data_IF_581943609258
#
_entry.id   IF_581943609258
#
_cell.length_a   1.000
_cell.length_b   1.000
_cell.length_c   1.000
_cell.angle_alpha   90.00
_cell.angle_beta   90.00
_cell.angle_gamma   90.00
#
_symmetry.space_group_name_H-M   'P 1'
#
loop_
_entity.id
_entity.type
_entity.pdbx_description
1 polymer ?
#
# COMPACT_ATOMS: atom_id res chain seq x y z
N UNK A 1 4.88 -9.02 -1.10
CA UNK A 1 6.41 -8.48 -2.04
C UNK A 1 6.74 -7.15 -1.06
N UNK A 2 5.93 -6.40 -0.66
CA UNK A 2 6.50 -5.88 0.31
C UNK A 2 6.93 -6.49 2.04
N UNK A 3 6.30 -7.25 2.18
CA UNK A 3 6.16 -8.31 3.52
C UNK A 3 7.58 -8.91 3.32
N UNK A 4 8.14 -9.76 1.97
CA UNK A 4 9.11 -10.45 1.75
C UNK A 4 10.24 -9.94 1.77
N UNK A 5 9.93 -8.65 0.85
CA UNK A 5 11.33 -7.92 0.85
C UNK A 5 11.85 -7.36 2.61
N UNK A 6 10.28 -6.66 3.25
CA UNK A 6 10.58 -6.38 4.61
C UNK A 6 11.60 -7.39 5.58
N UNK A 7 10.92 -8.97 4.99
CA UNK A 7 11.21 -10.45 5.64
C UNK A 7 12.99 -10.69 5.34
N UNK A 8 13.53 -10.16 4.25
CA UNK A 8 14.46 -10.82 3.72
C UNK A 8 15.43 -9.45 3.93
N UNK A 9 14.97 -7.88 3.79
CA UNK A 9 15.80 -6.18 4.39
C UNK A 9 15.98 -6.96 6.02
N UNK A 10 14.82 -6.90 7.23
CA UNK A 10 15.05 -7.31 8.62
C UNK A 10 15.24 -8.13 9.09
N UNK A 11 14.86 -9.52 8.52
CA UNK A 11 15.52 -11.08 9.26
C UNK A 11 16.14 -11.60 8.30
N UNK A 12 17.00 -11.06 7.83
CA UNK A 12 18.20 -11.88 6.58
C UNK A 12 17.83 -13.14 5.90
N UNK A 13 16.36 -13.31 5.98
CA UNK A 13 15.90 -15.21 5.60
C UNK A 13 16.63 -15.08 4.43
N UNK A 14 17.40 -15.23 3.64
CA UNK A 14 18.09 -15.61 2.41
C UNK A 14 17.14 -16.94 1.66
N UNK A 15 16.60 -16.72 0.37
CA UNK A 15 15.59 -18.12 -0.05
C UNK A 15 16.61 -19.35 -0.16
N UNK A 16 18.32 -19.20 0.18
CA UNK A 16 19.39 -19.67 -0.30
C UNK A 16 19.97 -19.88 0.41
N UNK A 17 19.91 -20.49 1.71
CA UNK A 17 21.16 -20.84 2.86
C UNK A 17 22.43 -20.82 2.47
N UNK A 18 23.05 -19.60 2.08
CA UNK A 18 24.79 -19.50 1.81
C UNK A 18 26.03 -19.86 2.89
N UNK A 19 26.52 -20.20 3.13
CA UNK A 19 27.59 -20.83 3.76
C UNK A 19 28.92 -20.76 3.21
N UNK A 20 28.99 -19.25 2.24
CA UNK A 20 29.80 -19.02 1.52
C UNK A 20 30.80 -17.66 2.14
N UNK A 21 31.94 -17.42 1.43
CA UNK A 21 32.44 -16.41 2.08
C UNK A 21 32.00 -15.08 1.59
N UNK A 22 32.03 -14.07 2.90
CA UNK A 22 31.91 -12.83 2.96
C UNK A 22 31.16 -11.72 1.74
N UNK A 23 31.89 -12.04 0.54
CA UNK A 23 31.50 -11.41 -0.73
C UNK A 23 30.82 -11.30 -0.81
N UNK A 24 30.13 -13.13 -1.13
CA UNK A 24 28.94 -13.67 -1.86
C UNK A 24 27.66 -13.45 -1.30
N UNK A 25 27.17 -12.86 -0.15
CA UNK A 25 26.19 -12.71 0.77
C UNK A 25 25.74 -11.54 -0.33
N UNK A 26 25.99 -10.62 -0.62
CA UNK A 26 25.31 -9.20 -1.11
C UNK A 26 24.54 -10.13 -2.66
N UNK A 27 25.58 -10.65 -3.27
CA UNK A 27 24.81 -11.58 -4.70
C UNK A 27 23.78 -12.36 -4.13
N UNK A 28 23.71 -12.71 -3.37
CA UNK A 28 22.43 -14.16 -3.04
C UNK A 28 21.50 -13.09 -2.58
N UNK A 29 21.92 -11.78 -1.73
CA UNK A 29 20.49 -11.20 -1.61
C UNK A 29 19.87 -10.41 -3.06
N UNK A 30 20.60 -10.12 -3.84
CA UNK A 30 20.11 -9.23 -4.94
C UNK A 30 19.64 -10.49 -6.06
N UNK A 31 19.92 -11.62 -5.93
CA UNK A 31 19.27 -12.63 -6.55
C UNK A 31 17.80 -13.09 -5.54
N UNK A 32 17.74 -13.26 -4.29
CA UNK A 32 16.72 -13.51 -3.88
C UNK A 32 15.56 -12.33 -4.04
N UNK A 33 15.76 -11.71 -3.98
CA UNK A 33 14.81 -10.18 -4.65
C UNK A 33 14.50 -10.55 -6.29
N UNK A 34 15.37 -11.05 -6.80
CA UNK A 34 14.71 -11.08 -8.58
C UNK A 34 13.90 -12.44 -8.47
N UNK A 35 14.14 -13.15 -7.58
CA UNK A 35 13.38 -14.81 -7.54
C UNK A 35 12.09 -14.61 -6.93
N UNK A 36 11.72 -13.78 -6.22
CA UNK A 36 10.72 -13.57 -5.85
C UNK A 36 9.90 -12.44 -6.46
N UNK A 37 10.69 -11.51 -7.06
CA UNK A 37 10.05 -10.54 -8.42
C UNK A 37 9.57 -11.70 -9.05
N UNK A 38 10.40 -12.37 -9.73
CA UNK A 38 9.98 -13.32 -10.56
C UNK A 38 8.32 -14.58 -10.70
N UNK A 39 8.55 -14.47 -9.45
CA UNK A 39 7.61 -15.72 -8.63
C UNK A 39 6.12 -14.41 -8.53
N UNK A 40 6.19 -13.41 -8.71
CA UNK A 40 4.52 -11.95 -9.04
C UNK A 40 4.42 -12.41 -9.84
N UNK A 41 5.43 -12.15 -11.32
CA UNK A 41 5.65 -12.59 -12.74
C UNK A 41 3.94 -12.97 -13.09
N UNK A 42 3.79 -14.60 -12.70
CA UNK A 42 2.60 -14.69 -13.75
C UNK A 42 1.15 -14.04 -12.84
N UNK A 43 1.32 -13.44 -11.89
CA UNK A 43 0.01 -12.94 -11.30
C UNK A 43 -0.03 -11.64 -12.20
N UNK A 44 0.80 -11.19 -12.19
CA UNK A 44 0.72 -9.99 -13.64
C UNK A 44 0.38 -10.23 -14.61
N UNK A 45 0.81 -11.04 -15.09
CA UNK A 45 0.54 -11.39 -16.69
C UNK A 45 -0.60 -11.79 -16.75
N UNK A 46 -0.86 -12.38 -15.62
CA UNK A 46 -2.60 -12.82 -15.48
C UNK A 46 -3.95 -11.50 -15.73
N UNK A 47 -3.52 -10.79 -14.62
CA UNK A 47 -3.82 -9.55 -15.42
C UNK A 47 -3.91 -8.49 -16.14
N UNK A 48 -3.45 -8.65 -16.93
CA UNK A 48 -2.21 -7.61 -17.74
C UNK A 48 -3.29 -8.33 -19.27
N UNK A 49 -3.52 -9.73 -19.61
CA UNK A 49 -4.25 -10.39 -20.71
C UNK A 49 -5.54 -10.30 -20.63
N UNK A 50 -6.15 -10.06 -19.87
CA UNK A 50 -7.64 -9.81 -19.52
C UNK A 50 -8.81 -10.90 -20.56
N UNK A 51 -7.80 -12.23 -20.72
CA UNK A 51 -8.44 -13.05 -21.29
C UNK A 51 -9.14 -14.30 -20.34
N UNK A 52 -9.80 -14.94 -20.69
CA UNK A 52 -10.97 -15.90 -19.04
C UNK A 52 -10.03 -16.63 -18.71
N UNK A 53 -8.89 -17.42 -19.86
CA UNK A 53 -7.76 -18.70 -19.30
C UNK A 53 -6.94 -17.63 -18.48
N UNK A 54 -6.49 -16.56 -18.61
CA UNK A 54 -5.65 -15.75 -17.70
C UNK A 54 -5.70 -16.31 -16.80
N UNK A 55 -7.64 -15.33 -16.25
CA UNK A 55 -7.97 -14.95 -14.99
C UNK A 55 -7.63 -16.24 -13.77
N UNK A 56 -8.31 -17.53 -14.93
CA UNK A 56 -8.48 -19.05 -14.32
C UNK A 56 -6.84 -19.60 -13.94
N UNK A 57 -5.98 -19.00 -14.64
CA UNK A 57 -4.23 -18.93 -14.61
C UNK A 57 -4.37 -18.72 -13.21
N UNK A 58 -4.38 -17.94 -13.19
CA UNK A 58 -4.22 -16.69 -12.35
C UNK A 58 -4.63 -17.07 -10.80
N UNK A 59 -6.17 -17.22 -10.75
CA UNK A 59 -6.63 -18.08 -9.72
C UNK A 59 -6.53 -19.39 -8.90
N UNK A 60 -5.96 -19.86 -10.19
CA UNK A 60 -5.12 -21.25 -9.40
C UNK A 60 -4.17 -21.45 -8.96
N UNK A 61 -3.31 -20.07 -9.29
CA UNK A 61 -1.76 -19.53 -8.56
C UNK A 61 -1.61 -19.11 -7.38
N UNK A 62 -3.20 -18.13 -6.94
CA UNK A 62 -3.45 -17.51 -5.89
C UNK A 62 -4.09 -18.59 -4.98
N UNK A 63 -4.32 -19.46 -5.59
CA UNK A 63 -5.02 -20.51 -4.30
C UNK A 63 -4.47 -21.54 -3.95
N UNK A 64 -3.00 -21.95 -4.96
CA UNK A 64 -2.11 -22.60 -4.59
C UNK A 64 -1.03 -21.60 -3.71
N UNK A 65 -0.65 -20.76 -3.40
CA UNK A 65 0.14 -19.37 -3.28
C UNK A 65 -0.58 -19.28 -1.81
N UNK A 66 -1.83 -19.41 -1.43
CA UNK A 66 -2.75 -19.45 -0.10
C UNK A 66 -2.57 -20.57 0.77
N UNK A 67 -2.60 -22.11 0.29
CA UNK A 67 -2.74 -23.15 0.30
C UNK A 67 -1.50 -23.16 0.76
N UNK A 68 -0.08 -23.28 0.48
CA UNK A 68 1.37 -22.94 1.00
C UNK A 68 1.11 -22.20 2.19
N UNK A 69 0.99 -20.84 2.08
CA UNK A 69 0.58 -20.02 3.56
C UNK A 69 -0.02 -20.34 4.72
N UNK A 70 -1.20 -21.18 4.25
CA UNK A 70 -1.26 -22.30 5.33
C UNK A 70 -1.21 -23.42 5.83
N UNK A 71 -0.26 -23.99 5.09
CA UNK A 71 0.37 -25.32 5.95
C UNK A 71 1.41 -24.60 6.36
N UNK A 72 1.99 -23.62 5.63
CA UNK A 72 3.35 -22.98 6.70
C UNK A 72 2.79 -22.38 7.79
N UNK A 73 1.82 -21.93 7.78
CA UNK A 73 1.16 -21.00 8.98
C UNK A 73 0.89 -22.47 10.21
N UNK A 74 0.05 -23.22 9.87
CA UNK A 74 -0.35 -24.14 10.67
C UNK A 74 0.96 -25.47 11.38
N UNK A 75 2.02 -25.49 10.68
CA UNK A 75 2.75 -26.61 11.10
C UNK A 75 3.84 -25.48 11.96
N UNK A 76 3.34 -24.25 12.43
CA UNK A 76 4.77 -23.70 13.07
C UNK A 76 4.23 -23.79 14.97
N UNK A 77 4.32 -24.29 15.74
CA UNK A 77 4.67 -24.73 16.54
C UNK A 77 5.15 -23.91 17.77
N UNK A 78 4.44 -22.26 17.91
CA UNK A 78 5.10 -21.40 18.15
C UNK A 78 4.48 -21.22 19.82
N UNK A 79 5.24 -20.32 20.61
CA UNK A 79 4.42 -19.84 21.99
C UNK A 79 3.25 -19.34 21.59
N UNK A 80 1.73 -19.18 22.02
CA UNK A 80 0.78 -18.54 21.94
C UNK A 80 0.78 -16.86 21.88
N UNK A 81 1.53 -16.58 22.54
CA UNK A 81 1.90 -15.09 22.40
C UNK A 81 2.41 -14.27 21.32
N UNK A 82 3.24 -15.29 20.70
CA UNK A 82 4.46 -14.95 19.43
C UNK A 82 3.58 -15.50 18.28
N UNK A 83 2.69 -16.32 18.43
CA UNK A 83 1.46 -16.83 17.38
C UNK A 83 0.50 -15.68 16.83
N UNK A 84 -0.11 -14.58 18.12
CA UNK A 84 -0.68 -13.78 17.66
C UNK A 84 0.02 -12.86 17.48
N UNK A 85 1.38 -12.24 17.59
CA UNK A 85 2.47 -11.27 16.67
C UNK A 85 1.99 -11.49 15.83
N UNK A 86 2.88 -13.28 15.13
CA UNK A 86 3.17 -13.20 14.05
C UNK A 86 2.06 -13.01 13.07
N UNK A 87 0.51 -13.72 13.36
CA UNK A 87 -0.62 -12.87 12.75
C UNK A 87 -1.26 -11.14 12.53
N UNK A 88 -0.91 -10.92 13.70
CA UNK A 88 -0.75 -9.33 13.11
C UNK A 88 0.04 -9.09 12.87
N UNK A 89 1.56 -8.85 12.37
CA UNK A 89 2.25 -9.09 11.76
C UNK A 89 2.13 -9.21 10.13
N UNK A 90 1.14 -10.27 9.84
CA UNK A 90 1.03 -10.29 8.34
C UNK A 90 -0.11 -10.30 8.17
N UNK A 91 -1.10 -9.48 8.46
CA UNK A 91 -2.43 -9.77 8.68
C UNK A 91 -2.83 -8.96 7.34
N UNK A 92 -1.95 -7.41 7.34
CA UNK A 92 -2.10 -6.94 5.68
C UNK A 92 -1.98 -7.81 4.60
N UNK A 93 -0.81 -8.29 4.76
CA UNK A 93 -0.62 -9.75 3.56
C UNK A 93 -1.52 -10.79 3.47
N UNK A 94 -2.39 -11.55 4.30
CA UNK A 94 -3.12 -12.02 4.67
C UNK A 94 -4.80 -11.47 4.07
N UNK A 95 -4.94 -10.18 3.90
CA UNK A 95 -6.19 -9.45 2.96
C UNK A 95 -5.81 -9.39 1.73
N UNK A 96 -4.27 -9.11 1.45
CA UNK A 96 -4.09 -8.82 -0.22
C UNK A 96 -4.54 -10.15 -0.37
N UNK A 97 -4.31 -11.37 0.00
CA UNK A 97 -4.11 -12.32 -0.84
C UNK A 97 -5.65 -12.58 -0.57
N UNK A 98 -6.42 -12.71 0.40
CA UNK A 98 -7.71 -12.89 0.53
C UNK A 98 -8.98 -12.15 -0.82
N UNK A 99 -8.10 -10.89 -1.26
CA UNK A 99 -8.50 -9.82 -1.70
C UNK A 99 -8.55 -10.74 -3.64
N UNK A 100 -7.44 -10.99 -3.71
CA UNK A 100 -6.94 -11.39 -4.84
C UNK A 100 -7.54 -13.08 -5.12
N UNK A 101 -7.70 -13.85 -4.13
CA UNK A 101 -8.24 -15.10 -4.04
C UNK A 101 -9.95 -14.53 -4.59
N UNK A 102 -10.64 -13.56 -4.16
CA UNK A 102 -12.16 -13.38 -4.47
C UNK A 102 -12.02 -12.47 -6.06
N UNK A 103 -11.09 -11.58 -5.80
CA UNK A 103 -11.53 -10.45 -6.84
C UNK A 103 -11.08 -11.54 -8.52
N UNK A 104 -10.09 -12.38 -8.71
CA UNK A 104 -9.62 -13.21 -9.64
C UNK A 104 -10.90 -14.53 -10.14
N UNK A 105 -11.34 -14.99 -9.28
CA UNK A 105 -12.30 -16.02 -9.82
C UNK A 105 -13.65 -15.15 -10.14
N UNK A 106 -14.24 -13.85 -9.20
CA UNK A 106 -15.17 -12.75 -9.70
C UNK A 106 -15.09 -12.14 -11.08
N UNK A 107 -13.47 -11.91 -11.49
CA UNK A 107 -13.44 -11.40 -13.05
C UNK A 107 -13.40 -12.40 -13.68
N UNK A 108 -12.96 -13.56 -13.68
CA UNK A 108 -13.18 -14.63 -14.47
C UNK A 108 -14.63 -15.13 -14.62
N UNK A 109 -15.80 -15.00 -13.61
CA UNK A 109 -17.00 -15.24 -13.73
C UNK A 109 -17.81 -13.98 -14.60
N UNK A 110 -17.35 -12.93 -14.17
CA UNK A 110 -18.06 -11.84 -14.76
C UNK A 110 -17.86 -11.71 -16.43
N UNK A 111 -16.32 -11.90 -16.65
CA UNK A 111 -15.91 -12.25 -18.04
C UNK A 111 -16.51 -13.09 -19.27
N UNK A 112 -16.92 -14.05 -18.30
CA UNK A 112 -17.36 -15.51 -18.65
C UNK A 112 -18.84 -15.57 -19.17
N UNK A 113 -19.33 -14.66 -18.41
CA UNK A 113 -21.11 -14.46 -18.22
C UNK A 113 -21.46 -13.21 -19.56
N UNK A 114 -20.46 -12.68 -19.17
CA UNK A 114 -20.16 -11.47 -20.37
C UNK A 114 -20.29 -11.95 -21.76
N UNK A 115 -19.15 -12.88 -22.33
CA UNK A 115 -18.60 -13.66 -23.29
C UNK A 115 -20.04 -14.72 -23.60
N UNK A 116 -20.61 -15.57 -22.57
CA UNK A 116 -21.43 -16.30 -22.88
C UNK A 116 -23.34 -15.68 -23.18
N UNK A 117 -23.40 -14.55 -22.68
CA UNK A 117 -24.25 -13.52 -23.35
C UNK A 117 -24.43 -12.87 -24.46
N UNK A 118 -23.17 -12.51 -24.82
CA UNK A 118 -22.98 -11.93 -26.24
C UNK A 118 -22.38 -12.98 -27.65
N UNK A 119 -22.63 -14.35 -26.85
CA UNK A 119 -22.69 -15.49 -27.94
C UNK A 119 -21.80 -15.31 -29.18
N UNK A 120 -21.07 -14.16 -29.21
CA UNK A 120 -19.85 -14.09 -30.25
C UNK A 120 -18.51 -14.26 -29.47
N UNK A 121 -17.68 -15.49 -30.09
CA UNK A 121 -16.51 -15.20 -29.95
C UNK A 121 -15.39 -14.55 -30.52
N UNK A 122 -15.86 -14.00 -31.40
CA UNK A 122 -15.26 -12.76 -32.38
C UNK A 122 -15.13 -11.41 -32.15
N UNK A 123 -14.53 -10.72 -32.06
CA UNK A 123 -13.79 -9.60 -32.10
C UNK A 123 -14.86 -8.51 -31.63
N UNK A 124 -14.53 -7.95 -30.18
CA UNK A 124 -15.35 -6.94 -29.38
C UNK A 124 -13.80 -6.36 -29.77
N UNK A 125 -13.11 -6.05 -30.01
CA UNK A 125 -11.88 -5.01 -30.33
C UNK A 125 -12.31 -4.23 -31.56
N UNK A 126 -13.49 -4.06 -32.24
CA UNK A 126 -13.38 -3.59 -33.60
C UNK A 126 -15.20 -2.29 -34.12
N UNK A 127 -15.41 -1.42 -33.44
CA UNK A 127 -16.29 -0.30 -33.21
C UNK A 127 -16.61 -0.20 -31.62
N UNK A 128 -15.83 0.70 -30.94
CA UNK A 128 -15.73 1.75 -29.96
C UNK A 128 -16.49 2.93 -30.49
N UNK A 129 -18.12 2.78 -30.01
CA UNK A 129 -19.07 3.83 -30.55
C UNK A 129 -18.19 4.92 -29.92
N UNK A 130 -18.73 5.84 -30.64
CA UNK A 130 -17.95 7.84 -30.25
C UNK A 130 -18.65 7.83 -28.76
N UNK A 131 -19.70 7.52 -28.46
CA UNK A 131 -20.16 7.15 -27.24
C UNK A 131 -19.45 6.95 -26.07
N UNK A 132 -19.29 5.62 -25.92
CA UNK A 132 -18.48 4.90 -25.18
C UNK A 132 -16.69 5.55 -25.62
N UNK A 133 -16.65 6.86 -26.14
CA UNK A 133 -15.31 7.14 -26.44
C UNK A 133 -15.06 8.26 -25.35
N UNK A 134 -16.45 9.05 -25.25
CA UNK A 134 -16.78 10.26 -24.68
C UNK A 134 -16.93 10.41 -23.22
N UNK A 135 -17.03 8.42 -23.01
CA UNK A 135 -17.52 8.51 -21.54
C UNK A 135 -15.47 8.25 -21.04
N UNK A 136 -14.51 8.04 -21.75
CA UNK A 136 -13.64 7.85 -21.59
C UNK A 136 -13.37 9.01 -20.45
N UNK A 137 -12.25 9.17 -19.24
CA UNK A 137 -11.96 10.22 -18.49
C UNK A 137 -10.94 10.89 -19.11
N UNK A 138 -10.23 11.03 -20.33
CA UNK A 138 -9.22 11.50 -21.22
C UNK A 138 -10.46 13.00 -21.44
N UNK A 139 -11.43 12.42 -22.02
CA UNK A 139 -12.44 13.62 -22.69
C UNK A 139 -13.63 14.52 -22.00
N UNK A 140 -13.65 13.57 -20.80
CA UNK A 140 -14.45 14.46 -20.00
C UNK A 140 -13.48 15.30 -19.14
N UNK A 141 -12.29 14.84 -18.43
CA UNK A 141 -11.31 16.06 -18.30
C UNK A 141 -11.29 17.14 -19.04
N UNK A 142 -11.09 17.07 -20.60
CA UNK A 142 -10.91 17.95 -21.27
C UNK A 142 -12.33 19.02 -21.30
N UNK A 143 -13.43 18.41 -21.08
CA UNK A 143 -14.76 19.05 -21.51
C UNK A 143 -14.95 20.46 -20.09
N UNK A 144 -14.59 19.58 -18.69
CA UNK A 144 -13.93 20.24 -17.39
C UNK A 144 -13.31 21.61 -17.70
N UNK A 145 -12.17 21.07 -18.13
CA UNK A 145 -11.00 22.44 -18.62
C UNK A 145 -11.84 23.19 -19.44
N UNK A 146 -12.50 23.30 -20.45
CA UNK A 146 -13.13 24.08 -21.30
C UNK A 146 -14.54 25.07 -20.62
N UNK A 147 -14.90 24.25 -19.25
CA UNK A 147 -16.32 25.54 -18.42
C UNK A 147 -15.66 26.24 -17.86
N UNK A 148 -16.16 27.46 -18.39
CA UNK A 148 -16.15 28.58 -17.88
C UNK A 148 -16.36 28.17 -15.65
N UNK A 149 -14.88 28.47 -15.41
CA UNK A 149 -15.15 28.80 -13.80
C UNK A 149 -16.12 29.77 -12.92
N UNK A 150 -17.17 29.42 -12.64
CA UNK A 150 -17.95 30.54 -12.07
C UNK A 150 -17.69 30.74 -10.75
N UNK A 151 -17.07 31.74 -10.21
CA UNK A 151 -16.18 32.53 -8.76
C UNK A 151 -17.71 32.08 -8.02
N UNK A 152 -17.24 31.10 -7.05
CA UNK A 152 -18.28 31.21 -5.88
C UNK A 152 -18.23 32.07 -4.98
N UNK A 153 -19.15 33.10 -4.66
CA UNK A 153 -18.75 33.98 -3.61
C UNK A 153 -18.08 33.31 -2.43
N UNK A 154 -17.39 33.70 -1.32
CA UNK A 154 -16.68 33.66 -0.14
C UNK A 154 -17.62 34.27 0.95
N UNK A 155 -18.34 33.46 1.58
CA UNK A 155 -19.11 33.88 2.71
C UNK A 155 -18.24 33.77 4.03
N UNK A 156 -18.46 34.61 4.91
CA UNK A 156 -17.38 34.16 5.99
C UNK A 156 -18.02 33.85 7.22
N UNK A 157 -17.38 32.64 7.70
CA UNK A 157 -17.54 31.48 8.11
C UNK A 157 -16.98 31.29 9.92
N UNK A 158 -18.23 31.46 10.37
CA UNK A 158 -17.86 31.40 11.70
C UNK A 158 -17.01 30.44 12.79
N UNK A 159 -16.25 30.01 13.87
CA UNK A 159 -15.39 29.74 14.53
C UNK A 159 -15.69 28.45 14.89
N UNK A 160 -16.64 27.38 14.97
CA UNK A 160 -17.59 26.40 14.73
C UNK A 160 -16.99 25.64 13.43
N UNK A 161 -17.66 26.97 12.06
CA UNK A 161 -16.97 26.04 10.66
C UNK A 161 -15.48 26.51 10.77
N UNK A 162 -14.90 27.07 11.12
CA UNK A 162 -12.87 26.52 11.29
C UNK A 162 -12.77 25.29 11.30
N UNK A 163 -13.49 24.28 12.60
CA UNK A 163 -13.01 23.60 13.12
C UNK A 163 -13.73 22.51 11.72
N UNK A 164 -14.77 22.00 11.07
CA UNK A 164 -15.64 21.71 10.36
C UNK A 164 -14.65 21.71 9.12
N UNK A 165 -14.18 23.24 8.77
CA UNK A 165 -13.33 23.34 7.60
C UNK A 165 -12.02 22.49 7.92
N UNK A 166 -11.36 22.70 9.47
CA UNK A 166 -10.07 22.09 8.99
C UNK A 166 -10.34 20.12 9.16
N UNK A 167 -11.86 20.10 9.45
CA UNK A 167 -11.97 18.45 9.35
C UNK A 167 -12.42 18.14 7.62
N UNK A 168 -12.92 18.62 7.40
CA UNK A 168 -12.71 18.79 5.80
C UNK A 168 -11.60 19.01 4.83
N UNK A 169 -11.60 19.87 5.49
CA UNK A 169 -9.30 19.94 4.38
C UNK A 169 -8.51 19.05 4.81
N UNK A 170 -8.82 18.12 6.48
CA UNK A 170 -7.75 17.04 6.17
C UNK A 170 -8.80 15.81 5.71
N UNK A 171 -9.91 15.68 5.32
CA UNK A 171 -10.43 14.72 4.60
C UNK A 171 -10.79 15.42 3.13
N UNK A 172 -9.87 13.62 2.96
CA UNK A 172 -9.77 13.99 1.36
C UNK A 172 -11.18 13.71 0.66
N UNK A 173 -11.28 14.65 0.19
CA UNK A 173 -12.43 14.59 -0.69
C UNK A 173 -12.62 13.64 -2.11
N UNK A 174 -13.28 12.54 -2.41
CA UNK A 174 -12.98 12.07 -2.83
C UNK A 174 -13.53 12.35 -4.73
N UNK A 175 -12.50 13.27 -5.88
CA UNK A 175 -12.89 13.73 -6.77
C UNK A 175 -13.14 12.50 -7.68
N UNK A 176 -14.59 12.22 -7.81
CA UNK A 176 -15.08 11.20 -8.95
C UNK A 176 -14.54 11.69 -10.32
N UNK A 177 -13.83 12.77 -10.85
CA UNK A 177 -13.36 13.33 -11.99
C UNK A 177 -11.91 13.32 -12.31
N UNK A 178 -11.12 12.94 -10.78
CA UNK A 178 -10.04 12.82 -10.86
C UNK A 178 -9.23 11.10 -11.03
N UNK A 179 -8.68 10.83 -11.24
CA UNK A 179 -8.29 9.17 -11.61
C UNK A 179 -6.45 9.69 -11.12
N UNK A 180 -6.25 9.02 -9.88
CA UNK A 180 -4.42 8.68 -9.87
C UNK A 180 -3.84 7.72 -10.69
N UNK A 181 -2.94 8.27 -10.99
CA UNK A 181 -2.22 6.86 -11.68
C UNK A 181 -1.81 5.90 -10.64
N UNK A 182 -1.95 4.83 -11.59
CA UNK A 182 -1.58 3.50 -10.54
C UNK A 182 -0.36 3.52 -9.89
N UNK A 183 0.55 3.75 -11.05
CA UNK A 183 2.30 4.08 -9.74
C UNK A 183 2.19 4.80 -8.64
N UNK A 184 1.19 5.33 -8.57
CA UNK A 184 0.89 6.47 -7.18
C UNK A 184 0.02 5.64 -6.19
N UNK A 185 -0.78 5.31 -6.76
CA UNK A 185 -1.58 4.06 -5.49
C UNK A 185 -1.31 3.34 -5.18
N UNK A 186 -0.26 2.68 -5.88
CA UNK A 186 0.72 1.47 -5.74
C UNK A 186 1.77 1.98 -4.80
N UNK A 187 2.44 2.85 -5.04
CA UNK A 187 3.26 3.65 -3.86
C UNK A 187 3.16 3.83 -2.56
N UNK A 188 1.39 4.35 -2.24
CA UNK A 188 0.79 4.66 -1.09
C UNK A 188 0.67 3.45 -0.47
N UNK A 189 -0.07 2.77 -1.23
CA UNK A 189 -0.48 1.62 -0.89
C UNK A 189 0.83 0.76 -0.06
N UNK A 190 1.83 0.44 -0.59
CA UNK A 190 3.49 -0.06 0.04
C UNK A 190 3.67 0.53 0.76
N UNK A 191 3.80 1.85 0.88
CA UNK A 191 4.02 2.44 1.75
C UNK A 191 3.38 2.71 3.30
N UNK A 192 2.15 2.52 3.03
CA UNK A 192 1.43 2.15 4.21
C UNK A 192 1.68 0.35 4.46
N UNK A 193 1.95 -0.25 3.55
CA UNK A 193 2.49 -2.03 4.14
C UNK A 193 3.92 -2.03 4.74
N UNK A 194 4.64 -1.27 4.80
CA UNK A 194 5.61 -1.40 5.52
C UNK A 194 5.97 -0.40 6.69
N UNK A 195 5.09 0.39 6.46
CA UNK A 195 4.88 1.81 7.54
C UNK A 195 4.55 0.99 8.84
N UNK A 196 2.91 0.39 8.43
CA UNK A 196 2.40 -0.78 9.57
C UNK A 196 3.33 -1.91 10.12
N UNK A 197 4.28 -2.25 8.66
CA UNK A 197 4.93 -3.73 9.85
C UNK A 197 6.50 -3.10 10.42
N UNK A 198 6.87 -1.98 10.13
CA UNK A 198 8.31 -1.33 10.75
C UNK A 198 7.72 -1.02 12.21
N UNK A 199 6.17 -0.37 12.12
CA UNK A 199 5.55 -0.12 13.55
C UNK A 199 5.06 -0.95 14.27
N UNK A 200 4.28 -2.39 14.05
CA UNK A 200 4.01 -3.27 14.78
C UNK A 200 5.26 -3.67 15.24
N UNK A 201 6.18 -4.04 14.84
CA UNK A 201 7.61 -4.79 15.36
C UNK A 201 8.39 -3.56 16.34
N UNK A 202 8.43 -2.35 16.10
CA UNK A 202 8.64 -1.71 16.92
C UNK A 202 7.69 -1.64 18.27
N UNK A 203 6.91 -1.65 18.31
CA UNK A 203 5.51 -1.71 19.71
C UNK A 203 6.09 -3.06 20.07
N UNK A 204 5.94 -3.96 19.20
CA UNK A 204 6.42 -5.18 19.78
C UNK A 204 7.83 -5.61 20.52
N UNK A 205 8.86 -4.90 20.43
CA UNK A 205 10.22 -4.73 20.05
C UNK A 205 10.01 -3.85 22.14
N UNK A 206 9.62 -3.07 21.52
CA UNK A 206 9.22 -2.04 22.91
C UNK A 206 8.45 -2.57 24.06
N UNK A 207 7.24 -3.42 23.40
CA UNK A 207 6.78 -4.08 24.82
C UNK A 207 7.54 -5.12 24.72
N UNK A 208 8.27 -6.24 24.71
CA UNK A 208 8.92 -7.15 25.27
C UNK A 208 9.72 -6.68 26.11
N UNK A 209 10.72 -5.49 25.90
CA UNK A 209 11.25 -4.99 26.77
C UNK A 209 10.79 -4.12 28.00
N UNK A 210 9.36 -3.67 27.99
CA UNK A 210 8.87 -3.09 28.86
C UNK A 210 8.44 -4.05 29.75
N UNK A 211 8.24 -5.46 29.16
CA UNK A 211 7.83 -6.61 29.78
C UNK A 211 8.92 -7.21 30.55
N UNK A 212 10.23 -7.52 29.88
CA UNK A 212 11.02 -7.85 30.76
C UNK A 212 11.35 -7.01 31.97
N UNK A 213 11.78 -5.30 31.93
CA UNK A 213 11.78 -4.65 33.07
C UNK A 213 11.09 -4.89 34.17
N UNK A 214 9.62 -4.66 33.75
CA UNK A 214 8.79 -4.90 34.87
C UNK A 214 8.98 -6.55 35.54
N UNK A 215 9.08 -7.68 34.74
CA UNK A 215 9.68 -8.60 35.68
C UNK A 215 10.41 -8.64 36.79
N UNK A 216 11.35 -7.78 36.61
CA UNK A 216 12.83 -7.55 37.15
C UNK A 216 12.52 -6.90 38.32
N UNK A 217 11.26 -5.78 37.98
CA UNK A 217 10.90 -4.68 39.08
C UNK A 217 9.85 -5.34 40.06
N UNK A 218 9.34 -6.12 39.50
CA UNK A 218 8.19 -6.95 40.20
C UNK A 218 8.91 -7.96 41.40
N UNK A 219 9.80 -8.59 40.93
CA UNK A 219 10.52 -9.53 41.68
C UNK A 219 11.00 -8.83 43.19
N UNK A 220 12.00 -7.83 42.02
CA UNK A 220 12.67 -6.42 43.40
C UNK A 220 11.82 -6.23 44.15
N UNK A 221 10.59 -6.04 43.92
CA UNK A 221 9.07 -5.53 44.71
C UNK A 221 8.64 -6.31 46.04
N UNK A 222 9.02 -7.74 45.29
CA UNK A 222 8.36 -8.72 46.51
C UNK A 222 9.30 -9.25 47.29
N UNK A 223 10.41 -9.18 47.01
CA UNK A 223 11.66 -9.36 47.42
C UNK A 223 11.59 -8.21 49.08
N UNK A 224 11.68 -6.75 48.42
CA UNK A 224 11.58 -5.97 49.75
C UNK A 224 9.91 -5.48 50.19
N UNK A 225 9.47 -6.47 49.83
CA UNK A 225 7.70 -6.29 50.33
C UNK A 225 7.14 -4.26 49.84
N UNK A 226 5.90 -4.71 49.59
CA UNK A 226 5.23 -3.88 49.47
C UNK A 226 4.79 -2.80 50.24
N UNK A 227 4.83 -3.00 51.66
CA UNK A 227 4.52 -2.36 52.72
C UNK A 227 5.51 -1.71 53.15
N UNK A 228 5.38 -0.90 54.23
CA UNK A 228 5.95 0.08 55.04
C UNK A 228 6.47 -0.48 55.88
N UNK A 229 7.62 -1.20 56.44
CA UNK A 229 8.08 -1.62 57.47
C UNK A 229 8.09 -1.10 58.55
N UNK A 230 7.88 -0.86 59.90
CA UNK A 230 8.45 -0.01 61.08
C UNK A 230 9.72 0.37 61.47
N UNK A 231 10.25 -0.57 60.78
CA UNK A 231 12.25 -0.96 61.12
C UNK A 231 13.07 -0.54 59.92
N UNK A 232 12.29 0.13 58.77
CA UNK A 232 13.27 0.22 57.47
C UNK A 232 13.75 1.36 57.87
N UNK A 233 14.98 1.48 57.58
CA UNK A 233 15.79 2.57 57.21
C UNK A 233 15.47 3.91 55.82
N UNK A 234 15.61 4.84 56.21
CA UNK A 234 15.32 6.30 55.52
C UNK A 234 15.66 5.55 54.11
N UNK A 235 16.61 5.35 53.68
CA UNK A 235 17.13 4.73 52.45
C UNK A 235 16.48 3.82 51.55
N UNK A 236 15.62 2.89 52.27
CA UNK A 236 14.90 1.77 51.61
C UNK A 236 13.32 2.17 51.10
N UNK A 237 13.18 3.32 52.14
CA UNK A 237 11.72 3.65 52.23
C UNK A 237 11.87 4.65 50.65
N UNK A 238 12.70 5.70 50.66
CA UNK A 238 13.19 6.19 49.09
C UNK A 238 12.66 5.39 47.80
N UNK A 239 13.57 3.96 48.17
CA UNK A 239 13.93 3.38 46.62
C UNK A 239 12.43 2.51 46.24
N UNK A 240 11.42 2.48 47.88
CA UNK A 240 10.74 1.74 47.28
C UNK A 240 9.75 2.87 46.79
N UNK A 241 8.93 4.05 47.14
CA UNK A 241 8.68 5.32 46.62
C UNK A 241 8.92 5.64 45.24
N UNK A 242 10.45 5.40 44.58
CA UNK A 242 10.90 5.54 43.50
C UNK A 242 10.65 4.45 42.58
N UNK A 243 10.56 2.94 43.34
CA UNK A 243 9.77 2.07 42.34
C UNK A 243 8.51 1.75 41.97
N UNK A 244 7.64 2.37 43.28
CA UNK A 244 6.36 2.42 42.79
C UNK A 244 5.67 3.56 41.84
N UNK A 245 6.38 4.52 41.69
CA UNK A 245 6.21 5.76 40.71
C UNK A 245 6.99 5.00 39.36
N UNK A 246 8.16 4.64 39.55
CA UNK A 246 8.17 4.10 37.92
C UNK A 246 7.36 3.28 37.24
N UNK A 247 6.98 1.85 38.35
CA UNK A 247 5.87 1.18 38.07
C UNK A 247 4.79 1.85 37.57
N UNK A 248 4.12 2.80 38.13
CA UNK A 248 2.77 3.76 37.80
C UNK A 248 3.19 4.77 36.90
N UNK A 249 3.71 4.84 36.36
CA UNK A 249 4.14 5.28 34.81
C UNK A 249 4.59 4.33 33.80
N UNK A 250 5.21 3.41 33.84
CA UNK A 250 5.39 2.92 32.40
C UNK A 250 4.18 1.29 32.71
N UNK A 251 3.33 1.75 33.33
CA UNK A 251 2.16 1.25 33.04
C UNK A 251 1.25 1.60 31.90
N UNK A 252 0.79 2.77 32.26
CA UNK A 252 0.31 3.84 31.15
C UNK A 252 0.94 4.28 30.13
N UNK A 253 2.31 4.30 29.93
CA UNK A 253 3.33 4.37 29.00
C UNK A 253 3.61 3.34 27.95
N UNK A 254 2.65 2.07 27.82
CA UNK A 254 2.22 1.27 27.00
C UNK A 254 0.93 1.29 26.06
N UNK A 255 0.21 2.00 27.00
CA UNK A 255 -0.95 2.31 26.03
C UNK A 255 -1.32 3.95 25.30
N UNK A 256 -0.13 4.50 25.94
CA UNK A 256 0.87 5.90 25.32
C UNK A 256 1.50 5.15 23.36
N UNK A 257 2.00 4.52 23.63
CA UNK A 257 2.77 4.27 22.59
C UNK A 257 1.97 3.47 21.55
N UNK A 258 0.54 2.92 22.07
CA UNK A 258 -0.42 3.15 20.60
C UNK A 258 -0.52 4.26 19.76
N UNK A 259 -0.89 5.34 20.86
CA UNK A 259 -1.23 6.79 20.21
C UNK A 259 -0.24 7.03 18.54
N UNK A 260 0.21 6.81 18.94
CA UNK A 260 1.04 7.40 17.31
C UNK A 260 0.94 6.06 16.03
N UNK A 261 0.19 5.12 16.20
CA UNK A 261 -0.93 4.66 15.23
C UNK A 261 -1.77 5.35 14.34
N UNK A 262 -2.52 5.94 15.67
CA UNK A 262 -3.51 7.01 14.83
C UNK A 262 -3.14 7.87 14.22
N UNK A 263 -1.67 9.13 14.81
CA UNK A 263 -1.25 9.82 14.41
C UNK A 263 -0.80 9.36 12.69
N UNK A 264 -0.18 8.67 12.33
CA UNK A 264 0.72 8.31 11.63
C UNK A 264 -0.45 7.47 10.73
N UNK A 265 -1.40 7.00 10.95
CA UNK A 265 -2.29 6.94 9.63
C UNK A 265 -3.39 7.99 9.52
N UNK A 266 -3.34 9.02 10.30
CA UNK A 266 -3.85 10.14 9.65
C UNK A 266 -2.53 10.96 8.51
N UNK A 267 -1.61 10.79 8.86
CA UNK A 267 -0.73 11.54 7.72
C UNK A 267 -0.38 11.12 6.84
N UNK A 268 -0.49 9.60 6.38
CA UNK A 268 -0.52 8.76 5.29
C UNK A 268 -1.74 9.08 4.36
N UNK A 269 -2.53 9.32 4.57
CA UNK A 269 -3.84 10.38 3.69
C UNK A 269 -2.79 11.87 2.77
N UNK A 270 -2.69 11.23 1.36
CA UNK A 270 -2.39 12.65 0.93
C UNK A 270 -3.36 14.27 1.66
N UNK A 271 -2.69 15.20 1.90
CA UNK A 271 -3.42 16.15 2.31
C UNK A 271 -3.61 17.37 0.80
N UNK A 272 -4.66 17.85 0.82
CA UNK A 272 -5.15 18.73 -0.79
C UNK A 272 -3.98 19.86 -0.14
N UNK A 273 -3.09 19.50 -1.01
CA UNK A 273 -2.12 20.99 -1.32
C UNK A 273 -3.30 22.00 -1.76
N UNK A 274 -3.74 22.61 -0.99
CA UNK A 274 -4.36 23.85 -0.82
C UNK A 274 -3.43 24.75 -2.18
N UNK A 275 -3.89 24.94 -3.38
CA UNK A 275 -3.13 25.42 -4.49
C UNK A 275 -4.62 27.30 -4.25
N UNK A 276 -3.58 27.71 -3.29
CA UNK A 276 -3.67 28.92 -3.38
C UNK A 276 -2.63 30.00 -2.92
N UNK A 277 -1.65 29.51 -3.54
CA UNK A 277 -0.63 30.11 -4.50
C UNK A 277 -1.23 30.19 -5.94
N UNK A 278 -1.84 31.38 -5.78
CA UNK A 278 -1.91 32.15 -6.97
C UNK A 278 -0.14 32.31 -7.97
N UNK A 279 -0.26 32.18 -8.99
CA UNK A 279 0.72 32.22 -9.76
C UNK A 279 -0.26 33.25 -10.79
N UNK A 280 -0.18 34.62 -10.30
CA UNK A 280 0.05 35.84 -11.04
C UNK A 280 0.88 35.22 -12.16
N UNK A 281 1.28 35.01 -13.03
CA UNK A 281 1.91 35.01 -13.93
C UNK A 281 1.52 36.33 -14.79
N UNK A 282 1.85 37.33 -14.75
CA UNK A 282 2.14 38.55 -15.55
C UNK A 282 2.59 38.47 -16.60
N UNK A 283 1.09 38.03 -17.55
CA UNK A 283 1.64 38.07 -19.03
C UNK A 283 1.93 39.74 -19.09
N UNK A 284 2.90 39.98 -19.19
CA UNK A 284 3.14 41.43 -20.09
C UNK A 284 3.01 41.53 -21.44
N UNK A 285 2.09 42.32 -21.99
CA UNK A 285 1.96 41.90 -23.60
C UNK A 285 3.14 41.85 -24.84
N UNK A 286 3.29 40.88 -25.37
CA UNK A 286 4.63 41.44 -26.60
C UNK A 286 3.54 40.82 -27.95
N UNK A 287 3.15 41.81 -28.41
CA UNK A 287 2.28 42.27 -29.64
C UNK A 287 3.17 41.43 -30.73
N UNK A 288 3.78 40.65 -30.56
CA UNK A 288 4.40 39.79 -32.39
C UNK A 288 3.72 40.32 -33.57
N UNK A 289 3.42 41.22 -34.14
CA UNK A 289 3.39 41.21 -35.53
C UNK A 289 4.58 40.29 -36.27
N UNK A 290 3.70 39.68 -37.28
CA UNK A 290 4.90 38.97 -38.33
C UNK A 290 4.35 37.91 -38.90
N UNK A 291 3.68 37.62 -40.24
CA UNK A 291 3.74 37.50 -41.25
C UNK A 291 4.02 35.50 -41.37
N UNK A 292 2.98 34.98 -41.94
CA UNK A 292 3.15 33.50 -42.00
C UNK A 292 4.11 32.59 -42.84
N UNK A 293 4.44 31.44 -42.75
CA UNK A 293 4.92 30.76 -44.03
C UNK A 293 5.10 29.17 -43.20
N UNK A 294 4.03 28.55 -44.90
CA UNK A 294 3.80 27.03 -44.80
C UNK A 294 5.22 26.62 -44.96
N UNK A 295 5.42 25.56 -44.16
CA UNK A 295 6.42 24.46 -44.32
C UNK A 295 5.66 22.80 -43.59
N UNK A 296 4.94 21.97 -44.84
CA UNK A 296 5.41 20.76 -44.97
C UNK A 296 6.48 19.71 -45.22
N UNK A 297 6.28 18.68 -44.81
CA UNK A 297 7.51 17.57 -45.02
C UNK A 297 8.41 17.63 -43.94
N UNK A 298 9.14 16.27 -43.64
CA UNK A 298 8.59 14.48 -44.16
C UNK A 298 9.85 13.76 -42.69
N UNK A 299 8.85 12.39 -42.72
CA UNK A 299 9.86 11.52 -42.76
C UNK A 299 10.46 11.23 -40.83
N UNK A 300 10.72 10.14 -40.62
CA UNK A 300 10.11 8.90 -41.17
C UNK A 300 10.14 7.98 -39.54
N UNK A 301 9.21 7.39 -39.71
CA UNK A 301 8.99 5.62 -39.20
C UNK A 301 9.78 4.73 -38.70
N UNK A 302 9.26 4.61 -37.57
CA UNK A 302 9.77 2.92 -37.32
C UNK A 302 8.18 2.16 -37.05
N UNK A 303 8.82 0.61 -37.57
CA UNK A 303 7.69 -0.05 -38.24
C UNK A 303 7.04 -0.71 -36.93
N UNK A 304 6.24 -1.10 -37.17
CA UNK A 304 5.66 -2.43 -36.46
C UNK A 304 5.35 -3.12 -37.37
N UNK A 305 6.22 -4.23 -37.73
CA UNK A 305 5.53 -5.21 -38.85
C UNK A 305 4.77 -6.49 -38.14
N UNK A 306 3.91 -6.42 -38.36
CA UNK A 306 3.22 -8.10 -38.26
C UNK A 306 2.89 -9.20 -39.55
N UNK A 307 3.33 -10.45 -39.55
CA UNK A 307 3.41 -11.03 -40.18
C UNK A 307 1.34 -11.81 -40.30
N UNK A 308 1.42 -11.59 -41.73
CA UNK A 308 -0.04 -12.13 -42.28
C UNK A 308 0.68 -13.34 -43.04
N UNK A 309 0.06 -14.41 -42.59
CA UNK A 309 0.06 -15.44 -43.39
C UNK A 309 -1.57 -15.67 -43.51
N UNK A 310 -1.71 -16.38 -45.19
CA UNK A 310 -2.68 -15.81 -46.30
C UNK A 310 -2.70 -18.00 -45.93
N UNK A 311 -3.66 -18.26 -45.97
CA UNK A 311 -4.78 -19.90 -46.75
C UNK A 311 -3.78 -19.73 -47.97
N UNK A 312 -3.76 -21.07 -48.36
CA UNK A 312 -3.34 -22.37 -48.83
C UNK A 312 -4.38 -23.61 -48.76
N UNK A 313 -5.07 -23.51 -50.28
CA UNK A 313 -5.92 -24.54 -50.67
C UNK A 313 -5.20 -26.06 -50.59
N UNK A 314 -6.28 -26.83 -50.28
CA UNK A 314 -6.52 -28.90 -50.53
C UNK A 314 -5.86 -28.99 -52.21
N UNK A 315 -5.16 -30.10 -52.06
CA UNK A 315 -5.99 -30.82 -52.86
C UNK A 315 -6.34 -32.01 -52.05
#
# INVERSE_FOLDING_TARGET
MATLVFKIVAESKQAVDYKGPPWGSPFVTILSVIIYGTNCFPLFAALSLRQPLSYFLGSLYTWAFTAFLVVEHSVCSMSTAARITYVFQNILQFLCIIYLDLFLPYQFVQVLRRRIRTGSWETARSHMSWEKMRSFYQCRRVTILLKPQVEEEITDVSCCEKIKGFFQNWTYTWDKEFRYSSRIICIMWISLMVLYMTFIKVVWSVTKLIQEVNSVVSETLDTISWDDQPLDSSLRKDARALLRVYYNVTKPMWLRSLFPILVISTFLFPRKASASGGIQSSMEGTKIIGHGTNYATSGATMSLSFPTEKQFSLP
#
